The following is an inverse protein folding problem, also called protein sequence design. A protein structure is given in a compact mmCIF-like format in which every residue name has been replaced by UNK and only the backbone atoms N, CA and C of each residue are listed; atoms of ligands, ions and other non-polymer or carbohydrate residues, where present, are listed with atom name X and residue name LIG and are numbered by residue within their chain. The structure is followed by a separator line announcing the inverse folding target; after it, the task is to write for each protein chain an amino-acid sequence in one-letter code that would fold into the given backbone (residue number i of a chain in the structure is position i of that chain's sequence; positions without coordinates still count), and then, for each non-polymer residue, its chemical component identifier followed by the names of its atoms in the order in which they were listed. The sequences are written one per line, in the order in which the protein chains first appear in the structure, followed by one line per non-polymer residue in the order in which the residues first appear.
data_IF_518199232979
#
_entry.id   IF_518199232979
#
_cell.length_a   1.000
_cell.length_b   1.000
_cell.length_c   1.000
_cell.angle_alpha   90.00
_cell.angle_beta   90.00
_cell.angle_gamma   90.00
#
_symmetry.space_group_name_H-M   'P 1'
#
loop_
_entity.id
_entity.type
_entity.pdbx_description
1 polymer ?
#
# COMPACT_ATOMS: atom_id res chain seq x y z
N UNK A 1 38.94 -37.89 21.06
CA UNK A 1 38.06 -36.92 20.76
C UNK A 1 36.59 -36.26 19.69
N UNK A 2 35.62 -37.14 20.30
CA UNK A 2 34.27 -37.00 19.38
C UNK A 2 34.05 -35.77 19.23
N UNK A 3 33.84 -35.05 17.99
CA UNK A 3 33.32 -33.83 18.50
C UNK A 3 31.95 -34.29 17.42
N UNK A 4 30.50 -34.14 18.25
CA UNK A 4 28.93 -34.15 18.35
C UNK A 4 28.89 -32.95 17.26
N UNK A 5 28.54 -32.69 16.18
CA UNK A 5 28.19 -31.42 15.83
C UNK A 5 26.38 -32.03 15.86
N UNK A 6 25.82 -31.00 16.92
CA UNK A 6 24.70 -30.67 17.49
C UNK A 6 23.86 -29.88 15.87
N UNK A 7 22.70 -30.29 15.43
CA UNK A 7 22.33 -29.35 14.78
C UNK A 7 21.36 -28.77 15.71
N UNK A 8 21.98 -27.39 14.88
CA UNK A 8 20.85 -26.44 15.39
C UNK A 8 19.52 -26.12 15.09
N UNK A 9 18.04 -25.87 15.85
CA UNK A 9 17.00 -25.39 15.58
C UNK A 9 17.05 -24.59 14.50
N UNK A 10 17.54 -24.12 14.28
CA UNK A 10 17.51 -22.80 12.99
C UNK A 10 17.29 -23.58 11.53
N UNK A 11 18.09 -24.44 11.26
CA UNK A 11 17.55 -25.61 10.43
C UNK A 11 16.55 -26.02 9.89
N UNK A 12 15.91 -26.01 10.61
CA UNK A 12 14.20 -27.10 10.81
C UNK A 12 13.39 -25.70 10.12
N UNK A 13 13.37 -24.54 10.74
CA UNK A 13 12.67 -23.80 9.93
C UNK A 13 12.30 -22.82 8.99
N UNK A 14 14.03 -23.23 8.05
CA UNK A 14 13.99 -22.57 7.18
C UNK A 14 13.87 -23.43 5.67
N UNK A 15 13.64 -24.80 6.50
CA UNK A 15 12.66 -25.49 5.61
C UNK A 15 11.39 -25.44 5.26
N UNK A 16 10.48 -25.17 6.25
CA UNK A 16 9.35 -25.20 6.13
C UNK A 16 8.53 -23.71 5.51
N UNK A 17 9.68 -22.79 5.15
CA UNK A 17 9.41 -21.39 4.13
C UNK A 17 9.40 -21.50 2.66
N UNK A 18 9.95 -22.82 2.47
CA UNK A 18 10.51 -22.98 0.72
C UNK A 18 8.98 -24.13 0.21
N UNK A 19 8.26 -24.73 1.67
CA UNK A 19 6.66 -25.47 0.92
C UNK A 19 5.94 -24.90 0.73
N UNK A 20 5.71 -23.28 1.13
CA UNK A 20 4.29 -22.38 0.81
C UNK A 20 4.60 -22.30 -0.51
N UNK A 21 5.85 -21.55 -1.02
CA UNK A 21 5.85 -20.74 -2.07
C UNK A 21 4.95 -21.69 -3.13
N UNK A 22 4.51 -23.15 -3.74
CA UNK A 22 4.06 -23.88 -4.41
C UNK A 22 2.56 -23.57 -4.36
N UNK A 23 1.66 -23.35 -3.27
CA UNK A 23 0.41 -23.21 -3.03
C UNK A 23 0.09 -21.96 -4.22
N UNK A 24 0.61 -21.30 -4.50
CA UNK A 24 0.14 -19.61 -5.17
C UNK A 24 0.84 -20.30 -6.57
N UNK A 25 0.12 -21.05 -7.41
CA UNK A 25 0.70 -21.49 -8.85
C UNK A 25 1.69 -20.65 -9.76
N UNK A 26 2.60 -20.49 -10.39
CA UNK A 26 2.94 -19.93 -10.87
C UNK A 26 2.53 -18.75 -12.24
N UNK A 27 1.96 -17.43 -11.75
CA UNK A 27 1.07 -16.48 -13.30
C UNK A 27 1.13 -17.34 -14.50
N UNK A 28 0.36 -17.10 -14.79
CA UNK A 28 0.11 -17.59 -16.42
C UNK A 28 0.54 -18.75 -16.90
N UNK A 29 0.51 -19.92 -15.89
CA UNK A 29 0.41 -21.59 -16.33
C UNK A 29 -0.51 -22.30 -16.53
N UNK A 30 -1.56 -21.32 -16.84
CA UNK A 30 -3.31 -21.83 -17.07
C UNK A 30 -4.21 -21.93 -16.02
N UNK A 31 -5.18 -22.53 -16.45
CA UNK A 31 -6.68 -22.28 -15.42
C UNK A 31 -5.75 -23.30 -13.80
N UNK A 32 -5.89 -22.49 -12.85
CA UNK A 32 -6.37 -23.09 -11.35
C UNK A 32 -4.45 -23.39 -10.77
N UNK A 33 -3.19 -23.09 -11.27
CA UNK A 33 -1.99 -22.50 -10.99
C UNK A 33 -2.13 -20.80 -11.18
N UNK A 34 -2.63 -20.01 -10.70
CA UNK A 34 -2.29 -18.60 -10.77
C UNK A 34 -3.19 -17.76 -11.88
N UNK A 35 -3.26 -18.26 -12.76
CA UNK A 35 -4.18 -17.69 -13.80
C UNK A 35 -5.65 -18.18 -13.58
N UNK A 36 -6.52 -17.16 -13.20
CA UNK A 36 -8.18 -17.02 -13.53
C UNK A 36 -8.66 -17.51 -15.46
N UNK A 37 -9.48 -18.48 -15.32
CA UNK A 37 -9.41 -18.91 -16.81
C UNK A 37 -10.46 -17.92 -17.47
N UNK A 38 -9.59 -17.20 -17.50
CA UNK A 38 -10.83 -15.70 -18.44
C UNK A 38 -9.67 -15.59 -19.95
N UNK A 39 -9.76 -16.60 -20.60
CA UNK A 39 -9.74 -16.96 -22.41
C UNK A 39 -8.53 -17.75 -22.28
N UNK A 40 -8.68 -18.41 -23.79
CA UNK A 40 -8.39 -19.53 -23.94
C UNK A 40 -6.48 -19.07 -23.88
N UNK A 41 -5.76 -18.05 -24.40
CA UNK A 41 -4.15 -18.02 -24.37
C UNK A 41 -3.67 -18.53 -23.02
N UNK A 42 -4.37 -17.55 -21.73
CA UNK A 42 -4.02 -17.55 -20.94
C UNK A 42 -4.32 -18.79 -19.96
N UNK A 43 -5.25 -19.75 -20.60
CA UNK A 43 -5.64 -21.32 -20.07
C UNK A 43 -4.74 -22.13 -20.38
N UNK A 44 -4.96 -22.02 -21.88
CA UNK A 44 -3.48 -23.03 -22.11
C UNK A 44 -1.78 -22.92 -21.68
N UNK A 45 -1.81 -21.86 -21.22
CA UNK A 45 -0.22 -21.65 -20.05
C UNK A 45 0.66 -21.92 -20.92
N UNK A 46 1.58 -20.95 -21.46
CA UNK A 46 2.47 -21.11 -22.53
C UNK A 46 2.97 -19.13 -22.53
N UNK A 47 4.14 -19.70 -23.62
CA UNK A 47 5.26 -18.01 -23.06
C UNK A 47 4.01 -16.95 -23.79
N UNK A 48 3.37 -17.00 -24.14
CA UNK A 48 2.66 -16.10 -24.70
C UNK A 48 1.39 -15.15 -23.42
N UNK A 49 0.84 -16.78 -22.99
CA UNK A 49 0.17 -16.53 -21.61
C UNK A 49 0.69 -15.76 -20.51
N UNK A 50 1.87 -16.35 -20.12
CA UNK A 50 2.76 -14.99 -19.27
C UNK A 50 3.44 -14.34 -19.07
N UNK A 51 3.28 -13.82 -20.50
CA UNK A 51 3.80 -12.77 -21.02
C UNK A 51 2.72 -11.67 -20.75
N UNK A 52 1.50 -12.27 -21.11
CA UNK A 52 0.31 -11.10 -21.04
C UNK A 52 -0.19 -10.84 -19.32
N UNK A 53 0.17 -12.33 -18.57
CA UNK A 53 -0.08 -12.38 -16.95
C UNK A 53 0.42 -11.10 -16.66
N UNK A 54 2.19 -10.77 -16.91
CA UNK A 54 2.75 -9.84 -16.48
C UNK A 54 2.53 -8.73 -16.70
N UNK A 55 2.04 -8.47 -17.77
CA UNK A 55 1.53 -7.10 -18.61
C UNK A 55 0.32 -6.87 -17.91
N UNK A 56 -0.29 -7.38 -17.53
CA UNK A 56 -1.49 -6.75 -17.02
C UNK A 56 -1.25 -6.81 -15.34
N UNK A 57 -0.09 -7.29 -14.87
CA UNK A 57 0.18 -7.42 -13.30
C UNK A 57 0.66 -6.01 -12.91
N UNK A 58 1.64 -5.63 -14.18
CA UNK A 58 2.00 -4.39 -14.19
C UNK A 58 0.99 -3.27 -14.22
N UNK A 59 0.49 -3.12 -15.43
CA UNK A 59 -0.59 -2.19 -15.40
C UNK A 59 -1.57 -2.10 -14.11
N UNK A 60 -2.07 -3.26 -13.62
CA UNK A 60 -3.09 -3.06 -12.35
C UNK A 60 -2.33 -2.17 -10.90
N UNK A 61 -0.81 -2.89 -10.99
CA UNK A 61 0.11 -2.17 -9.95
C UNK A 61 0.71 -0.70 -10.14
N UNK A 62 0.70 -0.52 -11.49
CA UNK A 62 0.62 1.23 -11.84
C UNK A 62 -0.69 1.96 -11.32
N UNK A 63 -1.60 1.48 -11.97
CA UNK A 63 -3.00 1.60 -11.34
C UNK A 63 -3.26 1.96 -9.84
N UNK A 64 -3.24 0.85 -9.54
CA UNK A 64 -2.98 0.95 -7.61
C UNK A 64 -2.27 1.67 -7.69
N UNK A 65 -0.89 2.00 -7.53
CA UNK A 65 -0.22 3.80 -7.15
C UNK A 65 -0.91 4.75 -7.85
N UNK A 66 -1.11 5.02 -8.62
CA UNK A 66 -1.89 6.00 -9.24
C UNK A 66 -3.08 6.45 -8.28
N UNK A 67 -3.84 5.58 -8.09
CA UNK A 67 -5.18 5.63 -7.03
C UNK A 67 -4.55 6.35 -5.51
N UNK A 68 -3.62 5.66 -5.11
CA UNK A 68 -3.27 5.90 -4.21
C UNK A 68 -2.27 7.05 -4.06
N UNK A 69 -1.38 7.49 -4.90
CA UNK A 69 -1.08 8.52 -4.67
C UNK A 69 -1.98 10.00 -5.07
N UNK A 70 -2.78 9.53 -5.99
CA UNK A 70 -4.61 10.72 -6.06
C UNK A 70 -4.88 10.49 -4.52
N UNK A 71 -5.02 9.68 -3.84
CA UNK A 71 -5.66 9.46 -2.17
C UNK A 71 -5.09 10.54 -0.93
N UNK A 72 -3.50 9.74 -1.57
CA UNK A 72 -2.64 10.85 -0.71
C UNK A 72 -2.44 12.42 -1.14
N UNK A 73 -2.90 12.56 -2.01
CA UNK A 73 -2.66 14.52 -2.58
C UNK A 73 -4.43 14.41 -1.96
N UNK A 74 -5.16 13.78 -2.21
CA UNK A 74 -6.50 14.91 -1.57
C UNK A 74 -6.37 15.22 -0.30
N UNK A 75 -5.81 14.23 0.78
CA UNK A 75 -5.97 14.04 1.97
C UNK A 75 -4.58 15.36 2.46
N UNK A 76 -3.97 15.77 1.58
CA UNK A 76 -3.00 16.73 1.83
C UNK A 76 -3.85 18.07 1.60
N UNK A 77 -4.18 17.31 0.78
CA UNK A 77 -4.96 18.86 0.03
C UNK A 77 -6.00 19.46 1.21
N UNK A 78 -6.88 18.72 1.95
CA UNK A 78 -7.98 19.01 2.85
C UNK A 78 -7.30 19.17 4.03
N UNK A 79 -5.85 18.86 4.44
CA UNK A 79 -5.12 19.34 5.54
C UNK A 79 -4.93 20.71 5.86
N UNK A 80 -4.30 20.88 4.07
CA UNK A 80 -3.68 22.62 3.86
C UNK A 80 -4.80 23.45 4.09
N UNK A 81 -6.47 22.72 3.98
CA UNK A 81 -7.55 23.52 3.92
C UNK A 81 -7.68 23.80 5.36
N UNK A 82 -7.77 23.05 6.07
CA UNK A 82 -8.26 23.02 7.34
C UNK A 82 -7.35 23.47 8.03
N UNK A 83 -5.86 23.49 7.74
CA UNK A 83 -4.78 24.95 8.25
C UNK A 83 -5.21 26.33 8.10
N UNK A 84 -5.47 26.05 6.95
CA UNK A 84 -6.10 27.88 6.63
C UNK A 84 -6.86 28.18 7.05
N UNK A 85 -8.17 27.45 7.31
CA UNK A 85 -9.13 27.65 7.97
C UNK A 85 -8.98 28.05 9.91
N UNK A 86 -8.01 27.17 10.47
CA UNK A 86 -7.78 26.86 11.70
C UNK A 86 -7.05 28.43 11.61
N UNK A 87 -6.20 29.39 10.61
CA UNK A 87 -5.48 30.02 10.95
C UNK A 87 -6.18 31.38 10.91
N UNK A 88 -7.60 31.30 9.96
CA UNK A 88 -8.48 32.69 9.78
C UNK A 88 -9.47 32.37 11.50
N UNK A 89 -9.78 31.63 11.30
CA UNK A 89 -10.79 31.69 13.31
C UNK A 89 -9.59 32.16 14.15
N UNK A 90 -7.93 31.36 13.90
CA UNK A 90 -7.50 32.36 14.98
C UNK A 90 -7.65 33.73 15.11
N UNK A 91 -6.88 34.24 13.88
CA UNK A 91 -7.36 35.89 13.91
C UNK A 91 -8.66 36.42 14.29
N UNK A 92 -9.64 35.47 13.70
CA UNK A 92 -11.00 35.97 14.22
C UNK A 92 -10.30 36.18 16.26
N UNK A 93 -9.96 35.47 16.62
CA UNK A 93 -9.97 35.09 18.00
C UNK A 93 -9.29 36.57 18.65
N UNK A 94 -8.33 36.46 18.23
CA UNK A 94 -7.18 37.68 18.32
C UNK A 94 -8.03 39.01 18.51
N UNK A 95 -8.12 38.99 17.31
CA UNK A 95 -9.48 40.63 17.15
C UNK A 95 -10.37 40.70 18.49
N UNK A 96 -10.95 39.84 18.53
CA UNK A 96 -12.08 39.24 19.58
C UNK A 96 -11.44 39.62 20.84
N UNK A 97 -10.42 39.11 21.11
CA UNK A 97 -9.71 39.33 22.62
C UNK A 97 -9.20 41.08 22.21
N UNK A 98 -8.63 41.29 21.28
CA UNK A 98 -7.85 42.81 21.29
C UNK A 98 -9.46 43.78 21.33
N UNK A 99 -10.84 43.62 21.41
CA UNK A 99 -12.19 44.42 21.79
C UNK A 99 -12.22 43.99 23.20
N UNK A 100 -12.56 42.92 23.76
CA UNK A 100 -12.32 43.00 25.06
C UNK A 100 -11.55 43.37 25.68
N UNK A 101 -10.20 43.60 25.07
CA UNK A 101 -9.22 44.45 26.03
C UNK A 101 -9.30 45.79 26.17
N UNK A 102 -9.90 46.44 25.05
CA UNK A 102 -10.51 47.84 24.95
C UNK A 102 -11.26 48.35 25.96
N UNK A 103 -12.47 47.11 25.73
CA UNK A 103 -13.24 47.44 26.17
C UNK A 103 -13.56 47.71 28.24
N UNK A 104 -12.14 46.72 28.61
CA UNK A 104 -11.97 46.08 30.04
C UNK A 104 -11.06 47.46 30.51
N UNK A 105 -10.25 48.25 29.53
CA UNK A 105 -9.33 49.31 29.92
C UNK A 105 -9.52 51.11 29.78
N UNK A 106 -11.18 51.02 29.51
CA UNK A 106 -11.92 52.33 29.50
C UNK A 106 -13.12 52.23 30.46
N UNK A 107 -12.59 51.45 31.89
CA UNK A 107 -13.72 51.39 32.92
C UNK A 107 -12.27 51.75 33.92
#
# INVERSE_FOLDING_TARGET
MARFLRPTIRSFISSQLRMSSEQLGELGKGAGKGGGGGGSVRQAGGAMGKREAAEEELYFKRKEQEQLAALRQHHNEEIDHHKKEIERLQREIDRHKGKIRKLNHDD
#
